data_IF_441476169087
#
_entry.id   IF_441476169087
#
_cell.length_a   1.000
_cell.length_b   1.000
_cell.length_c   1.000
_cell.angle_alpha   90.00
_cell.angle_beta   90.00
_cell.angle_gamma   90.00
#
_symmetry.space_group_name_H-M   'P 1'
#
loop_
_entity.id
_entity.type
_entity.pdbx_description
1 polymer ?
#
# COMPACT_ATOMS: atom_id res chain seq x y z
N UNK A 1 10.65 -32.18 -8.47
CA UNK A 1 10.20 -31.56 -8.20
C UNK A 1 8.95 -30.60 -8.85
N UNK A 2 7.92 -30.52 -9.17
CA UNK A 2 6.87 -29.98 -9.73
C UNK A 2 6.75 -28.99 -9.09
N UNK A 3 6.37 -28.19 -9.97
CA UNK A 3 5.78 -26.88 -9.47
C UNK A 3 4.58 -27.21 -9.03
N UNK A 4 4.17 -26.80 -7.78
CA UNK A 4 3.05 -27.22 -7.22
C UNK A 4 2.13 -26.24 -7.49
N UNK A 5 1.03 -26.34 -7.80
CA UNK A 5 -0.30 -24.82 -8.44
C UNK A 5 -0.46 -24.33 -7.35
N UNK A 6 -0.11 -24.27 -6.46
CA UNK A 6 0.06 -22.70 -5.00
C UNK A 6 1.15 -22.50 -5.06
N UNK A 7 1.93 -22.89 -5.93
CA UNK A 7 3.44 -22.20 -5.89
C UNK A 7 3.28 -20.92 -7.19
N UNK A 8 2.98 -21.49 -8.16
CA UNK A 8 1.90 -20.86 -9.04
C UNK A 8 1.36 -19.84 -9.22
N UNK A 9 -0.24 -19.96 -8.01
CA UNK A 9 -0.94 -19.05 -7.41
C UNK A 9 -0.64 -18.28 -6.85
N UNK A 10 0.29 -18.40 -5.95
CA UNK A 10 1.23 -17.72 -4.90
C UNK A 10 2.13 -16.66 -5.36
N UNK A 11 2.76 -16.95 -6.51
CA UNK A 11 3.67 -16.35 -7.46
C UNK A 11 3.15 -15.08 -7.77
N UNK A 12 1.85 -15.70 -8.44
CA UNK A 12 0.85 -14.98 -9.68
C UNK A 12 -0.11 -13.75 -8.78
N UNK A 13 -0.38 -14.16 -7.45
CA UNK A 13 -0.61 -12.79 -6.34
C UNK A 13 0.42 -12.07 -6.01
N UNK A 14 1.29 -12.66 -5.51
CA UNK A 14 2.90 -11.55 -5.41
C UNK A 14 3.47 -10.83 -6.51
N UNK A 15 3.32 -11.39 -7.63
CA UNK A 15 3.62 -10.64 -9.06
C UNK A 15 2.48 -9.46 -8.84
N UNK A 16 1.63 -9.58 -9.21
CA UNK A 16 0.32 -9.10 -9.24
C UNK A 16 0.02 -7.48 -8.14
N UNK A 17 0.50 -8.16 -6.85
CA UNK A 17 0.59 -7.14 -5.59
C UNK A 17 1.92 -6.43 -5.47
N UNK A 18 2.54 -6.84 -6.17
CA UNK A 18 4.37 -5.95 -6.14
C UNK A 18 3.99 -4.96 -7.20
N UNK A 19 3.58 -4.93 -8.39
CA UNK A 19 3.22 -4.37 -9.55
C UNK A 19 2.29 -3.27 -9.06
N UNK A 20 1.22 -3.24 -8.42
CA UNK A 20 0.37 -2.05 -7.81
C UNK A 20 1.71 -1.85 -6.62
N UNK A 21 1.53 -0.25 -7.13
CA UNK A 21 1.93 0.79 -6.33
C UNK A 21 1.18 0.80 -5.01
N UNK A 22 1.50 0.33 -3.95
CA UNK A 22 0.85 0.19 -2.79
C UNK A 22 0.71 1.53 -2.47
N UNK A 23 -0.83 1.56 -1.38
CA UNK A 23 -1.45 2.88 -0.69
C UNK A 23 -0.13 3.83 0.01
N UNK A 24 0.82 2.79 0.34
CA UNK A 24 2.14 3.60 1.28
C UNK A 24 3.01 4.37 -0.30
N UNK A 25 3.14 3.80 -0.97
CA UNK A 25 3.74 4.48 -2.32
C UNK A 25 3.33 5.86 -2.60
N UNK A 26 1.80 5.65 -3.14
CA UNK A 26 1.11 6.61 -3.71
C UNK A 26 1.18 7.82 -2.33
N UNK A 27 0.86 7.19 -1.10
CA UNK A 27 0.67 8.60 -0.17
C UNK A 27 2.13 9.04 -0.05
N UNK A 28 3.37 8.44 0.18
CA UNK A 28 4.73 9.42 -0.48
C UNK A 28 5.22 9.87 -1.69
N UNK A 29 4.68 9.51 -2.71
CA UNK A 29 4.52 10.25 -3.70
C UNK A 29 3.91 11.40 -3.87
N UNK A 30 2.05 11.17 -3.29
CA UNK A 30 1.31 12.63 -3.13
C UNK A 30 2.02 13.82 -2.43
N UNK A 31 2.49 13.02 -0.89
CA UNK A 31 3.15 14.19 -0.24
C UNK A 31 4.62 14.59 -0.88
N UNK A 32 5.29 13.80 -1.54
CA UNK A 32 6.51 14.42 -2.46
C UNK A 32 6.07 15.61 -3.27
N UNK A 33 5.33 14.74 -3.77
CA UNK A 33 4.56 16.35 -4.86
C UNK A 33 3.63 17.40 -4.78
N UNK A 34 3.29 17.46 -3.42
CA UNK A 34 2.65 18.97 -2.87
C UNK A 34 3.79 19.08 -1.70
N UNK A 35 3.98 18.74 -0.79
CA UNK A 35 4.92 19.17 0.30
C UNK A 35 6.43 19.05 -0.15
N UNK A 36 6.93 18.17 -0.93
CA UNK A 36 8.43 18.03 -1.47
C UNK A 36 8.75 16.70 -0.25
N UNK A 37 10.67 16.90 -0.94
CA UNK A 37 11.27 15.59 -0.07
C UNK A 37 11.31 15.61 1.30
N UNK A 38 11.52 16.72 1.66
CA UNK A 38 11.42 16.78 3.68
C UNK A 38 10.54 16.03 4.41
N UNK A 39 9.16 16.66 3.70
CA UNK A 39 8.01 16.19 4.15
C UNK A 39 7.55 14.56 3.97
N UNK A 40 8.23 13.73 2.83
CA UNK A 40 8.25 13.04 2.39
C UNK A 40 8.65 12.28 3.01
N UNK A 41 9.89 12.63 3.26
CA UNK A 41 10.97 11.76 4.18
C UNK A 41 10.24 11.86 5.94
N UNK A 42 9.65 12.86 6.75
CA UNK A 42 8.93 12.57 7.41
C UNK A 42 8.00 11.84 7.34
N UNK A 43 7.18 11.60 6.45
CA UNK A 43 6.09 10.67 6.36
C UNK A 43 6.70 8.86 5.62
N UNK A 44 7.76 8.47 5.34
CA UNK A 44 8.23 7.24 5.16
C UNK A 44 9.02 7.29 6.67
N UNK A 45 9.37 7.79 7.62
CA UNK A 45 9.70 7.82 8.54
C UNK A 45 8.82 7.22 9.85
N UNK A 46 7.80 7.90 9.95
CA UNK A 46 6.50 7.48 10.33
C UNK A 46 5.99 6.26 10.00
N UNK A 47 5.52 5.44 8.64
CA UNK A 47 5.18 4.75 7.96
C UNK A 47 6.29 3.42 8.57
N UNK A 48 7.64 3.35 8.59
CA UNK A 48 8.58 2.61 8.81
C UNK A 48 8.76 2.58 10.47
N UNK A 49 8.62 3.44 11.29
CA UNK A 49 8.45 3.13 12.26
C UNK A 49 6.95 2.37 12.76
N UNK A 50 5.84 3.00 12.36
CA UNK A 50 4.76 2.25 12.57
C UNK A 50 4.26 1.00 12.23
N UNK A 51 5.05 0.15 10.94
CA UNK A 51 4.67 -0.55 10.63
C UNK A 51 5.07 -1.73 11.36
N UNK A 52 5.86 -2.07 12.43
CA UNK A 52 6.45 -2.94 13.41
C UNK A 52 5.63 -2.83 14.44
N UNK A 53 5.28 -1.40 14.43
CA UNK A 53 3.70 -1.60 15.78
C UNK A 53 2.84 -1.97 15.08
N UNK A 54 2.34 -2.03 14.03
CA UNK A 54 1.09 -2.94 13.61
C UNK A 54 1.55 -4.47 13.53
N UNK A 55 2.96 -4.55 13.41
CA UNK A 55 2.93 -5.81 12.64
C UNK A 55 2.98 -7.03 13.97
N UNK A 56 3.59 -5.91 15.11
CA UNK A 56 3.15 -7.29 16.49
C UNK A 56 2.38 -6.67 17.13
N UNK A 57 1.18 -6.01 17.23
CA UNK A 57 0.07 -5.92 17.49
C UNK A 57 -1.37 -6.79 16.72
N UNK A 58 -0.79 -7.11 15.48
CA UNK A 58 -1.54 -7.81 14.62
C UNK A 58 -0.96 -9.41 14.71
N UNK A 59 0.34 -9.80 14.99
CA UNK A 59 0.43 -11.29 15.21
C UNK A 59 -0.05 -11.23 17.05
N UNK A 60 0.15 -10.55 17.59
CA UNK A 60 -0.35 -11.00 19.08
C UNK A 60 -1.87 -11.29 19.05
N UNK A 61 -2.55 -10.26 18.52
CA UNK A 61 -4.06 -9.97 18.24
C UNK A 61 -4.19 -11.64 17.68
N UNK A 62 -3.90 -11.81 16.26
CA UNK A 62 -3.88 -13.01 15.27
C UNK A 62 -3.60 -14.23 15.93
N UNK A 63 -2.44 -14.17 16.82
CA UNK A 63 -2.28 -15.60 17.59
C UNK A 63 -3.28 -16.13 18.26
N UNK A 64 -4.10 -14.83 19.62
CA UNK A 64 -5.09 -15.19 20.52
C UNK A 64 -6.10 -15.41 19.48
N UNK A 65 -6.66 -15.20 18.81
CA UNK A 65 -7.66 -15.79 17.64
C UNK A 65 -7.51 -16.82 17.26
N UNK A 66 -5.99 -17.59 16.56
CA UNK A 66 -5.43 -19.08 16.08
C UNK A 66 -6.36 -19.53 17.52
N UNK A 67 -5.53 -19.19 18.57
CA UNK A 67 -5.40 -20.22 19.50
C UNK A 67 -6.96 -20.52 20.15
N UNK A 68 -7.93 -19.57 19.90
CA UNK A 68 -9.40 -19.50 20.19
C UNK A 68 -10.55 -20.52 19.30
N UNK A 69 -9.86 -20.18 17.89
CA UNK A 69 -10.93 -21.18 17.07
C UNK A 69 -10.16 -21.17 15.80
N UNK A 70 -10.49 -22.63 15.34
CA UNK A 70 -10.15 -22.42 13.39
C UNK A 70 -11.22 -21.62 13.08
N UNK A 71 -12.54 -21.62 13.13
CA UNK A 71 -13.86 -21.19 13.03
C UNK A 71 -13.42 -19.59 12.37
N UNK A 72 -12.74 -18.87 13.57
CA UNK A 72 -13.29 -17.56 13.82
C UNK A 72 -11.54 -17.38 12.86
N UNK A 73 -10.61 -18.01 12.74
CA UNK A 73 -9.59 -17.44 11.51
C UNK A 73 -10.28 -17.96 10.35
N UNK A 74 -10.90 -18.20 9.95
CA UNK A 74 -11.66 -18.62 8.21
C UNK A 74 -12.36 -17.49 8.07
N UNK A 75 -13.18 -17.06 9.40
CA UNK A 75 -14.16 -16.00 9.29
C UNK A 75 -13.30 -14.59 8.69
N UNK A 76 -11.90 -13.95 9.66
CA UNK A 76 -10.70 -12.96 9.33
C UNK A 76 -10.51 -13.67 7.69
N UNK A 77 -9.92 -14.67 7.44
CA UNK A 77 -9.38 -14.92 6.28
C UNK A 77 -10.18 -14.56 5.44
N UNK A 78 -11.41 -15.11 4.99
CA UNK A 78 -12.69 -14.83 4.31
C UNK A 78 -12.77 -13.27 4.02
N UNK A 79 -13.13 -12.62 5.52
CA UNK A 79 -13.19 -10.91 5.18
C UNK A 79 -11.97 -10.21 4.63
N UNK A 80 -10.81 -10.63 5.35
CA UNK A 80 -9.78 -10.08 4.82
C UNK A 80 -9.32 -10.67 3.23
N UNK A 81 -9.68 -11.18 2.44
CA UNK A 81 -10.17 -11.43 1.14
C UNK A 81 -10.82 -10.69 0.48
N UNK A 82 -12.50 -10.35 0.80
CA UNK A 82 -13.30 -9.95 0.41
C UNK A 82 -12.57 -8.05 0.29
N UNK A 83 -12.02 -7.73 1.43
CA UNK A 83 -11.26 -6.33 1.42
C UNK A 83 -10.74 -6.11 0.35
N UNK A 84 -9.58 -6.97 0.49
CA UNK A 84 -8.46 -7.05 -0.66
C UNK A 84 -9.41 -6.74 -2.05
N UNK A 85 -10.59 -7.63 -2.33
CA UNK A 85 -10.99 -7.53 -3.73
C UNK A 85 -11.66 -5.97 -3.61
N UNK A 86 -12.50 -5.95 -3.02
CA UNK A 86 -13.11 -4.07 -2.45
C UNK A 86 -11.87 -3.16 -2.80
N UNK A 87 -10.84 -3.37 -2.26
CA UNK A 87 -9.49 -2.74 -2.43
C UNK A 87 -9.25 -2.03 -4.23
N UNK A 88 -9.12 -3.27 -4.71
CA UNK A 88 -8.79 -3.74 -5.96
C UNK A 88 -9.40 -3.22 -6.74
N UNK A 89 -10.80 -3.43 -6.72
CA UNK A 89 -11.60 -3.44 -8.08
C UNK A 89 -12.03 -1.44 -7.69
N UNK A 90 -11.61 -0.70 -6.51
CA UNK A 90 -11.25 0.25 -6.30
C UNK A 90 -10.43 1.34 -7.07
N UNK A 91 -8.91 0.56 -7.09
CA UNK A 91 -8.04 1.02 -7.22
C UNK A 91 -7.80 1.33 -8.65
N UNK A 92 -8.71 -0.12 -9.05
CA UNK A 92 -8.79 -0.05 -11.12
C UNK A 92 -9.47 0.91 -11.78
N UNK A 93 -10.70 0.99 -10.78
CA UNK A 93 -11.73 2.23 -10.72
C UNK A 93 -11.14 3.61 -10.97
N UNK A 94 -10.77 3.63 -9.95
CA UNK A 94 -10.04 5.51 -9.84
C UNK A 94 -8.99 5.79 -10.58
N UNK A 95 -8.22 4.32 -11.26
CA UNK A 95 -6.96 4.52 -12.40
C UNK A 95 -7.43 4.83 -13.46
N UNK A 96 -8.38 3.72 -14.02
CA UNK A 96 -9.42 4.10 -15.52
C UNK A 96 -9.82 5.80 -15.64
N UNK A 97 -10.44 6.39 -13.78
CA UNK A 97 -10.42 7.67 -14.28
C UNK A 97 -9.53 8.91 -14.67
N UNK A 98 -8.27 8.31 -13.98
CA UNK A 98 -7.44 9.62 -14.12
C UNK A 98 -6.63 10.05 -15.11
N UNK A 99 -6.43 8.71 -16.06
CA UNK A 99 -6.03 8.90 -17.52
C UNK A 99 -6.64 10.02 -18.37
N UNK A 100 -7.60 10.40 -18.36
CA UNK A 100 -8.20 11.75 -18.84
C UNK A 100 -7.70 13.17 -18.73
N UNK A 101 -7.18 13.42 -17.82
CA UNK A 101 -6.62 14.78 -17.20
C UNK A 101 -5.54 16.23 -18.00
N UNK A 102 -5.46 16.85 -19.12
CA UNK A 102 -4.47 17.43 -18.99
C UNK A 102 -3.01 17.43 -18.01
N UNK A 103 -2.06 16.87 -18.68
CA UNK A 103 -0.97 16.77 -17.12
C UNK A 103 -0.46 18.39 -17.21
N UNK A 104 -1.11 18.79 -16.12
CA UNK A 104 -0.51 19.84 -15.07
C UNK A 104 0.97 19.99 -15.25
N UNK A 105 1.45 21.05 -16.17
CA UNK A 105 2.45 21.91 -16.20
C UNK A 105 3.30 21.62 -14.81
N UNK A 106 4.74 21.42 -14.87
CA UNK A 106 5.40 21.73 -13.20
C UNK A 106 5.39 23.11 -13.31
N UNK A 107 5.13 23.59 -11.79
CA UNK A 107 5.48 25.08 -11.35
C UNK A 107 6.45 25.06 -10.91
N UNK A 108 7.76 25.54 -11.58
CA UNK A 108 8.89 25.92 -11.86
C UNK A 108 9.02 26.70 -10.11
N UNK A 109 9.86 26.14 -9.41
CA UNK A 109 9.94 26.75 -7.76
C UNK A 109 11.08 27.76 -8.21
N UNK A 110 10.49 29.16 -8.27
CA UNK A 110 11.60 30.01 -8.21
C UNK A 110 12.53 30.28 -6.80
N UNK A 111 13.92 29.29 -7.23
CA UNK A 111 14.96 29.28 -6.51
C UNK A 111 15.84 30.53 -6.81
N UNK A 112 15.41 32.05 -7.23
CA UNK A 112 16.38 32.62 -8.11
C UNK A 112 15.83 34.23 -7.11
N UNK A 113 16.84 34.86 -6.08
CA UNK A 113 17.05 35.72 -5.71
C UNK A 113 16.44 35.95 -4.49
N UNK A 114 17.28 35.79 -3.24
CA UNK A 114 16.58 35.99 -1.70
C UNK A 114 18.03 36.33 -1.12
N UNK A 115 19.46 36.12 -1.82
CA UNK A 115 20.77 36.46 -1.48
C UNK A 115 20.86 38.10 -1.64
N UNK A 116 20.38 39.32 -1.45
CA UNK A 116 21.09 40.56 -1.78
C UNK A 116 20.92 40.74 -0.68
#
# INVERSE_FOLDING_TARGET
MTIDGSLLAFTGIVALLTVLPGADMALVAKVTLNEGRRAAFLTSLGITAGLPIHATASALGLSIVLATSAEAFTVVKVAGAGYLAYLGIRTLRDSFRRDFGPSATPRRTKAAGAFA
#
